data_IF_846293660428
#
_entry.id   IF_846293660428
#
_cell.length_a   1.000
_cell.length_b   1.000
_cell.length_c   1.000
_cell.angle_alpha   90.00
_cell.angle_beta   90.00
_cell.angle_gamma   90.00
#
_symmetry.space_group_name_H-M   'P 1'
#
loop_
_entity.id
_entity.type
_entity.pdbx_description
1 polymer ?
#
# COMPACT_ATOMS: atom_id res chain seq x y z
N UNK A 1 17.27 -15.47 8.41
CA UNK A 1 17.06 -14.14 7.45
C UNK A 1 16.98 -12.89 8.67
N UNK A 2 17.84 -11.93 7.83
CA UNK A 2 17.93 -10.71 8.14
C UNK A 2 17.11 -9.99 7.45
N UNK A 3 16.18 -9.19 8.62
CA UNK A 3 15.26 -8.14 8.37
C UNK A 3 15.95 -7.19 8.40
N UNK A 4 15.97 -6.27 7.27
CA UNK A 4 15.76 -4.57 6.71
C UNK A 4 15.20 -4.05 7.26
N UNK A 5 15.12 -2.80 8.12
CA UNK A 5 14.37 -1.91 7.86
C UNK A 5 14.87 -0.53 7.66
N UNK A 6 13.90 0.22 6.95
CA UNK A 6 14.33 1.41 6.38
C UNK A 6 13.22 2.95 7.11
N UNK A 7 13.60 3.68 7.09
CA UNK A 7 13.16 4.81 8.12
C UNK A 7 13.36 6.34 7.31
N UNK A 8 12.34 7.19 7.13
CA UNK A 8 12.74 8.84 6.39
C UNK A 8 11.82 9.18 7.33
N UNK A 9 12.29 10.55 7.19
CA UNK A 9 11.29 11.82 8.04
C UNK A 9 10.16 12.17 6.69
N UNK A 10 9.65 12.35 6.93
CA UNK A 10 8.11 12.83 5.69
C UNK A 10 7.67 14.27 6.29
N UNK A 11 8.35 15.83 5.78
CA UNK A 11 7.65 16.75 6.71
C UNK A 11 5.77 16.91 6.03
N UNK A 12 5.22 16.08 6.69
CA UNK A 12 3.40 16.40 6.18
C UNK A 12 2.76 15.58 7.31
N UNK A 13 1.33 15.72 7.48
CA UNK A 13 0.56 15.24 8.59
C UNK A 13 0.73 13.37 8.27
N UNK A 14 -0.13 12.98 9.59
CA UNK A 14 0.11 11.39 9.54
C UNK A 14 -1.15 10.68 8.51
N UNK A 15 -2.15 11.51 8.30
CA UNK A 15 -3.19 11.53 7.45
C UNK A 15 -2.74 11.80 5.59
N UNK A 16 -1.86 12.63 5.66
CA UNK A 16 -1.74 13.23 4.27
C UNK A 16 -1.08 11.84 4.01
N UNK A 17 -0.09 11.56 4.40
CA UNK A 17 1.10 10.10 4.80
C UNK A 17 0.37 9.28 4.62
N UNK A 18 -0.79 8.78 5.05
CA UNK A 18 -1.64 7.86 4.89
C UNK A 18 -2.46 7.44 3.69
N UNK A 19 -2.75 8.30 3.42
CA UNK A 19 -3.95 8.64 1.73
C UNK A 19 -3.30 9.14 0.87
N UNK A 20 -1.39 9.22 1.11
CA UNK A 20 -0.47 9.43 -0.34
C UNK A 20 -0.15 7.72 -0.27
N UNK A 21 0.25 7.19 0.64
CA UNK A 21 0.45 5.36 0.75
C UNK A 21 -0.56 5.12 0.19
N UNK A 22 -2.09 4.97 0.34
CA UNK A 22 -3.13 3.85 -0.12
C UNK A 22 -3.89 4.70 -0.53
N UNK A 23 -4.43 5.73 -0.76
CA UNK A 23 -5.54 6.62 -2.44
C UNK A 23 -5.24 6.23 -3.35
N UNK A 24 -5.78 5.17 -4.04
CA UNK A 24 -5.74 4.27 -5.45
C UNK A 24 -4.76 5.22 -6.51
N UNK A 25 -4.87 6.67 -6.17
CA UNK A 25 -4.26 7.67 -7.23
C UNK A 25 -2.93 7.84 -7.43
N UNK A 26 -2.93 8.11 -5.66
CA UNK A 26 -1.55 7.93 -5.22
C UNK A 26 -0.46 7.01 -5.12
N UNK A 27 -1.28 6.03 -4.60
CA UNK A 27 -0.77 4.39 -4.84
C UNK A 27 -0.05 3.85 -6.08
N UNK A 28 -0.34 4.49 -7.10
CA UNK A 28 -0.48 4.18 -8.63
C UNK A 28 0.62 4.56 -8.69
N UNK A 29 0.80 6.26 -8.38
CA UNK A 29 2.36 7.01 -9.09
C UNK A 29 3.18 6.58 -8.30
N UNK A 30 3.35 5.96 -6.92
CA UNK A 30 4.58 6.03 -6.02
C UNK A 30 5.10 4.76 -6.75
N UNK A 31 4.13 3.35 -6.84
CA UNK A 31 4.47 2.44 -6.86
C UNK A 31 4.68 2.09 -8.47
N UNK A 32 4.03 3.03 -9.58
CA UNK A 32 5.11 3.03 -10.60
C UNK A 32 6.28 2.87 -10.63
N UNK A 33 7.12 3.11 -10.33
CA UNK A 33 8.54 3.28 -10.04
C UNK A 33 9.07 2.09 -9.97
N UNK A 34 8.43 0.98 -9.06
CA UNK A 34 8.76 -0.51 -8.78
C UNK A 34 8.19 -1.09 -10.05
N UNK A 35 7.13 -0.95 -10.35
CA UNK A 35 5.97 -1.98 -11.35
C UNK A 35 4.79 -0.87 -11.47
N UNK A 36 4.70 -0.65 -13.04
CA UNK A 36 3.55 -0.01 -13.65
C UNK A 36 2.22 -0.65 -13.65
N UNK A 37 1.44 0.19 -13.89
CA UNK A 37 -0.15 -0.52 -13.58
C UNK A 37 -0.44 -0.81 -12.02
N UNK A 38 0.46 -0.87 -11.31
CA UNK A 38 0.25 -1.49 -9.92
C UNK A 38 -1.19 -0.85 -8.99
N UNK A 39 -2.03 -1.62 -8.52
CA UNK A 39 -3.18 -1.30 -7.62
C UNK A 39 -3.39 -1.72 -6.36
N UNK A 40 -4.29 -1.42 -5.20
CA UNK A 40 -4.50 -2.54 -4.51
C UNK A 40 -6.10 -2.29 -4.27
N UNK A 41 -6.67 -3.86 -4.02
CA UNK A 41 -8.14 -4.31 -3.96
C UNK A 41 -8.58 -4.03 -2.75
N UNK A 42 -9.21 -3.27 -1.71
CA UNK A 42 -9.44 -3.76 -0.45
C UNK A 42 -10.60 -3.29 -0.35
N UNK A 43 -10.78 -3.79 0.77
CA UNK A 43 -12.30 -3.58 1.85
C UNK A 43 -12.16 -2.41 2.89
N UNK A 44 -11.57 -1.20 2.17
CA UNK A 44 -11.37 0.15 2.95
C UNK A 44 -10.91 -0.34 4.06
N UNK A 45 -9.70 -0.94 4.10
CA UNK A 45 -8.85 -1.32 4.90
C UNK A 45 -9.39 -1.91 6.28
N UNK A 46 -10.69 -2.33 6.68
CA UNK A 46 -11.11 -3.10 7.64
C UNK A 46 -10.14 -4.08 7.87
N UNK A 47 -10.42 -4.00 9.54
CA UNK A 47 -9.53 -4.83 10.25
C UNK A 47 -10.64 -6.78 10.02
N UNK A 48 -9.00 -7.66 9.38
CA UNK A 48 -9.53 -8.90 9.16
C UNK A 48 -9.80 -9.11 7.50
N UNK A 49 -10.02 -7.93 6.86
CA UNK A 49 -10.47 -8.00 5.73
C UNK A 49 -8.85 -8.73 4.89
N UNK A 50 -9.40 -8.41 3.37
CA UNK A 50 -8.23 -9.32 2.57
C UNK A 50 -7.85 -8.19 2.06
N UNK A 51 -6.59 -8.03 1.70
CA UNK A 51 -6.05 -7.07 0.47
C UNK A 51 -5.60 -7.85 -0.51
N UNK A 52 -5.89 -6.90 -1.63
CA UNK A 52 -5.08 -7.57 -3.10
C UNK A 52 -4.34 -6.48 -3.37
N UNK A 53 -2.87 -6.88 -3.50
CA UNK A 53 -1.71 -5.65 -4.47
C UNK A 53 -1.25 -6.52 -5.46
N UNK A 54 -1.94 -5.83 -6.65
CA UNK A 54 -1.97 -6.10 -8.02
C UNK A 54 -1.20 -5.35 -8.88
N UNK A 55 -0.08 -6.25 -10.25
CA UNK A 55 0.09 -5.48 -11.06
C UNK A 55 -1.23 -5.10 -11.84
N UNK A 56 -0.76 -4.84 -13.51
CA UNK A 56 -1.36 -4.24 -14.66
C UNK A 56 -1.87 -5.97 -15.19
N UNK A 57 -1.81 -6.99 -14.92
CA UNK A 57 -1.78 -8.47 -15.37
C UNK A 57 -2.83 -9.05 -14.00
N UNK A 58 -3.29 -8.56 -13.00
CA UNK A 58 -3.30 -9.13 -12.01
C UNK A 58 -2.55 -9.85 -11.34
N UNK A 59 -1.53 -9.83 -11.20
CA UNK A 59 -0.83 -11.20 -10.18
C UNK A 59 0.04 -10.11 -8.90
N UNK A 60 0.25 -10.75 -7.99
CA UNK A 60 0.82 -10.35 -6.95
C UNK A 60 0.71 -10.83 -5.83
N UNK A 61 0.75 -9.90 -4.89
CA UNK A 61 0.50 -10.12 -3.02
C UNK A 61 -0.82 -9.83 -2.58
N UNK A 62 -1.24 -11.15 -1.96
CA UNK A 62 -2.40 -11.12 -1.18
C UNK A 62 -1.57 -10.98 0.56
N UNK A 63 -2.84 -10.53 1.30
CA UNK A 63 -2.60 -9.94 2.18
C UNK A 63 -3.96 -9.80 3.14
N UNK A 64 -3.90 -9.66 4.48
CA UNK A 64 -4.74 -9.52 5.56
C UNK A 64 -4.55 -8.29 6.48
N UNK A 65 -5.76 -7.69 6.69
CA UNK A 65 -5.53 -6.04 7.52
C UNK A 65 -5.63 -7.01 8.98
N UNK A 66 -4.09 -6.78 9.64
CA UNK A 66 -4.10 -7.44 11.22
C UNK A 66 -4.77 -6.44 12.39
N UNK A 67 -4.57 -5.39 12.00
CA UNK A 67 -5.04 -4.12 12.64
C UNK A 67 -5.29 -2.91 11.40
N UNK A 68 -6.21 -1.73 12.24
CA UNK A 68 -6.57 -0.40 12.14
C UNK A 68 -6.86 0.30 12.67
N UNK A 69 -5.97 1.65 13.30
CA UNK A 69 -6.28 1.81 14.81
C UNK A 69 -5.52 3.29 14.31
#
# INVERSE_FOLDING_TARGET
MQKLNFSTSINASKEKVWKTLWDDSSYRKWTGAFQEGSYAETDNWKEGSKVLFLDGKRNGMVSQVAANR
#
